data_IF_173925382376
#
_entry.id   IF_173925382376
#
_cell.length_a   1.000
_cell.length_b   1.000
_cell.length_c   1.000
_cell.angle_alpha   90.00
_cell.angle_beta   90.00
_cell.angle_gamma   90.00
#
_symmetry.space_group_name_H-M   'P 1'
#
loop_
_entity.id
_entity.type
_entity.pdbx_description
1 polymer ?
2 non-polymer ?
3 non-polymer ?
4 non-polymer ?
5 water ?
#
# COMPACT_ATOMS: atom_id res chain seq x y z
N UNK A 13 7.85 -8.95 25.28
CA UNK A 13 9.00 -9.03 24.39
C UNK A 13 8.77 -10.20 23.39
N UNK A 14 7.53 -10.71 23.33
CA UNK A 14 7.23 -11.94 22.57
C UNK A 14 7.05 -11.65 21.07
N UNK A 15 7.65 -12.49 20.23
CA UNK A 15 7.66 -12.29 18.78
C UNK A 15 6.70 -13.23 18.05
N UNK A 16 6.55 -12.96 16.75
CA UNK A 16 5.81 -13.81 15.82
C UNK A 16 6.28 -13.48 14.40
N UNK A 17 6.55 -14.51 13.61
CA UNK A 17 6.81 -14.37 12.19
C UNK A 17 5.58 -14.83 11.41
N UNK A 18 5.39 -14.22 10.24
CA UNK A 18 4.23 -14.54 9.40
C UNK A 18 4.74 -14.74 7.98
N UNK A 19 4.24 -15.80 7.34
CA UNK A 19 4.56 -16.14 5.97
C UNK A 19 3.32 -15.91 5.14
N UNK A 20 3.47 -15.22 4.02
CA UNK A 20 2.33 -14.86 3.17
C UNK A 20 2.63 -15.22 1.72
N UNK A 21 1.71 -15.96 1.10
CA UNK A 21 1.73 -16.19 -0.35
C UNK A 21 0.66 -15.34 -1.01
N UNK A 22 0.77 -15.22 -2.32
CA UNK A 22 -0.31 -14.62 -3.07
C UNK A 22 -1.46 -15.63 -3.16
N UNK A 23 -2.70 -15.25 -2.82
CA UNK A 23 -3.81 -16.22 -2.92
C UNK A 23 -3.97 -16.82 -4.30
N UNK A 24 -3.35 -16.24 -5.33
CA UNK A 24 -3.40 -16.74 -6.70
C UNK A 24 -2.18 -17.58 -7.06
N UNK A 25 -1.31 -17.86 -6.08
CA UNK A 25 -0.15 -18.72 -6.20
C UNK A 25 0.12 -19.30 -4.82
N UNK A 26 -0.88 -19.97 -4.25
CA UNK A 26 -0.90 -20.36 -2.84
C UNK A 26 0.06 -21.54 -2.63
N UNK A 27 1.34 -21.18 -2.56
CA UNK A 27 2.43 -22.13 -2.51
C UNK A 27 2.92 -22.39 -1.08
N UNK A 28 2.31 -21.78 -0.08
CA UNK A 28 2.71 -22.01 1.32
C UNK A 28 2.11 -23.34 1.79
N UNK A 29 2.69 -24.42 1.26
CA UNK A 29 2.19 -25.76 1.48
C UNK A 29 2.39 -26.18 2.94
N UNK A 30 1.57 -27.10 3.43
CA UNK A 30 1.67 -27.50 4.85
C UNK A 30 3.08 -27.92 5.25
N UNK A 31 3.85 -28.50 4.32
CA UNK A 31 5.18 -29.01 4.66
C UNK A 31 6.19 -27.88 4.80
N UNK A 32 6.04 -26.84 3.98
CA UNK A 32 6.84 -25.62 4.14
C UNK A 32 6.58 -24.97 5.50
N UNK A 33 5.32 -24.88 5.90
CA UNK A 33 5.01 -24.31 7.20
C UNK A 33 5.83 -24.96 8.30
N UNK A 34 5.75 -26.28 8.39
CA UNK A 34 6.49 -27.04 9.39
C UNK A 34 7.98 -26.82 9.24
N UNK A 35 8.49 -26.87 8.01
CA UNK A 35 9.91 -26.68 7.78
C UNK A 35 10.37 -25.34 8.32
N UNK A 36 9.75 -24.25 7.84
CA UNK A 36 10.06 -22.93 8.36
C UNK A 36 9.85 -22.87 9.87
N UNK A 37 8.74 -23.44 10.35
CA UNK A 37 8.47 -23.48 11.79
C UNK A 37 9.67 -24.02 12.57
N UNK A 38 10.28 -25.10 12.07
CA UNK A 38 11.39 -25.71 12.77
C UNK A 38 12.73 -25.04 12.46
N UNK A 39 12.83 -24.33 11.34
CA UNK A 39 14.07 -23.59 11.06
C UNK A 39 14.32 -22.50 12.08
N UNK A 40 13.26 -21.88 12.59
CA UNK A 40 13.38 -20.87 13.63
C UNK A 40 13.14 -21.48 15.00
N UNK A 41 13.03 -22.80 15.08
CA UNK A 41 12.95 -23.53 16.36
C UNK A 41 11.69 -23.16 17.14
N UNK A 42 10.58 -23.08 16.43
CA UNK A 42 9.35 -22.53 16.99
C UNK A 42 8.44 -23.63 17.52
N UNK A 43 7.58 -23.25 18.47
CA UNK A 43 6.59 -24.13 19.07
C UNK A 43 5.32 -24.16 18.23
N UNK A 44 4.40 -23.23 18.51
CA UNK A 44 3.17 -23.18 17.74
C UNK A 44 3.39 -22.91 16.27
N UNK A 45 2.40 -23.32 15.48
CA UNK A 45 2.31 -22.99 14.06
C UNK A 45 0.82 -22.84 13.76
N UNK A 46 0.39 -21.61 13.50
CA UNK A 46 -1.03 -21.28 13.42
C UNK A 46 -1.35 -20.82 12.00
N UNK A 47 -2.36 -21.44 11.40
CA UNK A 47 -2.72 -21.19 10.01
C UNK A 47 -3.78 -20.10 9.92
N UNK A 48 -3.46 -19.02 9.20
CA UNK A 48 -4.41 -17.94 9.01
C UNK A 48 -5.29 -18.20 7.79
N UNK A 49 -4.70 -18.77 6.74
CA UNK A 49 -5.42 -19.20 5.54
C UNK A 49 -4.67 -20.40 5.00
N UNK A 50 -5.37 -21.50 4.79
CA UNK A 50 -4.72 -22.70 4.28
C UNK A 50 -3.99 -22.37 2.97
N UNK A 51 -2.68 -22.62 2.96
CA UNK A 51 -1.76 -22.46 1.84
C UNK A 51 -1.44 -21.02 1.47
N UNK A 52 -1.92 -20.03 2.23
CA UNK A 52 -1.65 -18.64 1.92
C UNK A 52 -0.87 -17.95 3.03
N UNK A 53 -1.26 -18.15 4.29
CA UNK A 53 -0.58 -17.45 5.37
C UNK A 53 -0.59 -18.29 6.63
N UNK A 54 0.49 -18.16 7.41
CA UNK A 54 0.64 -18.90 8.65
C UNK A 54 1.42 -18.04 9.66
N UNK A 55 1.10 -18.22 10.94
CA UNK A 55 1.78 -17.55 12.05
C UNK A 55 2.75 -18.51 12.71
N UNK A 56 4.00 -18.06 12.88
CA UNK A 56 5.02 -18.85 13.55
C UNK A 56 5.43 -18.11 14.83
N UNK A 57 4.77 -18.42 15.98
CA UNK A 57 5.18 -17.79 17.25
C UNK A 57 6.65 -18.04 17.52
N UNK A 58 7.45 -16.99 17.46
CA UNK A 58 8.89 -17.13 17.61
C UNK A 58 9.26 -17.52 19.04
N UNK A 59 10.44 -18.13 19.23
CA UNK A 59 10.97 -18.35 20.59
C UNK A 59 11.72 -17.13 21.14
N UNK A 60 11.56 -16.92 22.45
CA UNK A 60 12.05 -15.72 23.12
C UNK A 60 13.57 -15.62 23.03
N UNK A 61 14.07 -14.39 22.96
CA UNK A 61 15.50 -14.19 22.83
C UNK A 61 16.04 -14.47 21.44
N UNK A 62 15.23 -14.22 20.42
CA UNK A 62 15.67 -14.34 19.03
C UNK A 62 15.34 -13.04 18.31
N UNK A 63 16.38 -12.24 18.09
CA UNK A 63 16.25 -11.02 17.29
C UNK A 63 15.67 -11.38 15.92
N UNK A 64 14.72 -10.56 15.45
CA UNK A 64 14.09 -10.82 14.16
C UNK A 64 15.10 -10.80 13.03
N UNK A 65 16.28 -10.23 13.24
CA UNK A 65 17.36 -10.32 12.25
C UNK A 65 17.65 -11.79 11.90
N UNK A 66 17.73 -12.66 12.91
CA UNK A 66 17.99 -14.08 12.64
C UNK A 66 16.76 -14.76 12.06
N UNK A 67 15.61 -14.65 12.75
CA UNK A 67 14.40 -15.34 12.32
C UNK A 67 14.04 -14.99 10.89
N UNK A 68 14.30 -13.75 10.46
CA UNK A 68 14.19 -13.41 9.06
C UNK A 68 15.09 -14.31 8.22
N UNK A 69 16.39 -14.33 8.53
CA UNK A 69 17.35 -15.09 7.74
C UNK A 69 16.97 -16.57 7.68
N UNK A 70 16.83 -17.21 8.85
CA UNK A 70 16.38 -18.60 8.92
C UNK A 70 15.20 -18.85 7.99
N UNK A 71 14.20 -17.98 8.04
CA UNK A 71 12.97 -18.22 7.28
C UNK A 71 13.17 -17.89 5.80
N UNK A 72 13.87 -16.80 5.50
CA UNK A 72 14.09 -16.45 4.09
C UNK A 72 14.92 -17.51 3.39
N UNK A 73 15.94 -18.05 4.08
CA UNK A 73 16.79 -19.10 3.50
C UNK A 73 16.03 -20.42 3.34
N UNK A 74 15.40 -20.90 4.44
CA UNK A 74 14.55 -22.09 4.37
C UNK A 74 13.52 -21.98 3.24
N UNK A 75 13.00 -20.78 2.99
CA UNK A 75 11.94 -20.59 1.99
C UNK A 75 12.46 -20.28 0.60
N UNK A 76 13.78 -20.21 0.44
CA UNK A 76 14.38 -19.71 -0.79
C UNK A 76 13.84 -20.44 -2.00
N UNK A 77 13.70 -19.71 -3.10
CA UNK A 77 13.03 -20.22 -4.27
C UNK A 77 11.52 -20.15 -4.21
N UNK A 78 10.91 -19.96 -2.98
CA UNK A 78 9.45 -19.97 -3.01
C UNK A 78 8.89 -18.55 -3.03
N UNK A 79 7.74 -18.33 -3.72
CA UNK A 79 7.11 -16.99 -3.74
C UNK A 79 6.29 -16.72 -2.47
N UNK A 80 7.01 -16.59 -1.35
CA UNK A 80 6.44 -16.44 -0.03
C UNK A 80 7.16 -15.31 0.68
N UNK A 81 6.41 -14.28 1.11
CA UNK A 81 6.97 -13.17 1.89
C UNK A 81 7.17 -13.57 3.35
N UNK A 82 8.13 -12.91 3.99
CA UNK A 82 8.42 -13.09 5.41
C UNK A 82 8.42 -11.72 6.07
N UNK A 83 7.71 -11.61 7.19
CA UNK A 83 7.79 -10.46 8.09
C UNK A 83 7.80 -11.00 9.52
N UNK A 84 8.57 -10.33 10.38
CA UNK A 84 8.64 -10.69 11.80
C UNK A 84 8.25 -9.44 12.61
N UNK A 85 7.49 -9.64 13.69
CA UNK A 85 7.09 -8.51 14.53
C UNK A 85 6.75 -9.02 15.93
N UNK A 86 6.28 -8.10 16.79
CA UNK A 86 5.79 -8.45 18.12
C UNK A 86 4.31 -8.80 18.05
N UNK A 87 3.91 -9.83 18.80
CA UNK A 87 2.53 -10.31 18.67
C UNK A 87 1.52 -9.28 19.16
N UNK A 88 1.80 -8.62 20.29
CA UNK A 88 0.90 -7.56 20.74
C UNK A 88 1.07 -6.33 19.86
N UNK A 89 -0.02 -5.59 19.69
CA UNK A 89 -0.04 -4.38 18.87
C UNK A 89 0.05 -4.67 17.37
N UNK A 90 -0.37 -5.85 16.94
CA UNK A 90 -0.34 -6.21 15.52
C UNK A 90 -1.54 -5.65 14.76
N UNK A 91 -2.72 -5.69 15.37
CA UNK A 91 -3.93 -5.18 14.74
C UNK A 91 -3.95 -3.67 14.88
N UNK A 92 -3.73 -2.98 13.76
CA UNK A 92 -3.78 -1.53 13.72
C UNK A 92 -5.23 -1.06 13.64
N UNK A 93 -5.43 0.23 13.96
CA UNK A 93 -6.76 0.82 14.01
C UNK A 93 -6.88 1.98 13.04
N UNK A 94 -5.80 2.30 12.34
CA UNK A 94 -5.81 3.22 11.21
C UNK A 94 -5.18 2.52 10.02
N UNK A 95 -5.79 2.64 8.85
CA UNK A 95 -5.14 2.31 7.59
C UNK A 95 -5.00 3.58 6.76
N UNK A 96 -3.77 3.90 6.37
CA UNK A 96 -3.53 4.97 5.40
C UNK A 96 -2.85 4.34 4.18
N UNK A 97 -3.49 4.46 3.01
CA UNK A 97 -3.11 3.71 1.82
C UNK A 97 -2.92 4.62 0.63
N UNK A 98 -1.80 4.45 -0.06
CA UNK A 98 -1.59 5.03 -1.37
C UNK A 98 -2.66 4.56 -2.37
N UNK A 99 -2.98 5.42 -3.34
CA UNK A 99 -3.87 4.95 -4.42
C UNK A 99 -3.12 4.38 -5.62
N UNK A 100 -2.55 5.25 -6.45
CA UNK A 100 -1.91 4.84 -7.70
C UNK A 100 -0.92 3.71 -7.48
N UNK A 101 -1.08 2.63 -8.25
CA UNK A 101 -0.24 1.43 -8.25
C UNK A 101 -0.30 0.62 -6.97
N UNK A 102 -0.95 1.11 -5.92
CA UNK A 102 -1.15 0.32 -4.71
C UNK A 102 -2.54 -0.28 -4.65
N UNK A 103 -3.58 0.55 -4.75
CA UNK A 103 -4.95 0.07 -4.68
C UNK A 103 -5.62 -0.06 -6.04
N UNK A 104 -5.12 0.66 -7.03
CA UNK A 104 -5.50 0.45 -8.41
C UNK A 104 -4.25 -0.03 -9.13
N UNK A 105 -4.45 -0.57 -10.32
CA UNK A 105 -3.35 -1.14 -11.05
C UNK A 105 -2.58 -0.18 -11.90
N UNK A 106 -3.04 1.06 -11.97
CA UNK A 106 -2.56 2.05 -12.92
C UNK A 106 -1.97 3.26 -12.19
N UNK A 107 -1.30 4.12 -12.98
CA UNK A 107 -0.96 5.47 -12.58
C UNK A 107 -1.95 6.40 -13.26
N UNK A 108 -2.84 7.03 -12.49
CA UNK A 108 -3.85 7.86 -13.14
C UNK A 108 -3.21 8.97 -13.97
N UNK A 109 -2.09 9.53 -13.50
CA UNK A 109 -1.38 10.54 -14.29
C UNK A 109 -0.97 9.97 -15.65
N UNK A 110 -0.43 8.75 -15.69
CA UNK A 110 0.06 8.15 -16.93
C UNK A 110 -1.09 7.82 -17.90
N UNK A 111 -2.29 7.58 -17.37
CA UNK A 111 -3.44 7.25 -18.20
C UNK A 111 -4.03 8.49 -18.88
N UNK A 112 -4.20 9.58 -18.12
CA UNK A 112 -4.49 10.88 -18.73
C UNK A 112 -3.45 11.26 -19.79
N UNK A 113 -2.19 10.87 -19.59
CA UNK A 113 -1.14 11.15 -20.57
C UNK A 113 -1.41 10.48 -21.91
N UNK A 114 -2.01 9.29 -21.89
CA UNK A 114 -2.42 8.63 -23.13
C UNK A 114 -3.30 9.56 -23.97
N UNK A 115 -4.29 10.21 -23.33
CA UNK A 115 -5.26 11.11 -23.95
C UNK A 115 -4.62 12.37 -24.54
N UNK A 116 -3.32 12.61 -24.31
CA UNK A 116 -2.59 13.69 -24.96
C UNK A 116 -1.48 13.14 -25.85
N UNK A 117 -1.43 11.82 -26.03
CA UNK A 117 -0.42 11.22 -26.89
C UNK A 117 0.94 11.06 -26.25
N UNK A 118 1.08 11.35 -24.96
CA UNK A 118 2.39 11.34 -24.31
C UNK A 118 2.46 10.37 -23.14
N UNK A 119 1.77 9.23 -23.22
CA UNK A 119 1.84 8.25 -22.14
C UNK A 119 3.28 7.83 -21.87
N UNK A 120 4.01 7.52 -22.94
CA UNK A 120 5.38 7.03 -22.79
C UNK A 120 6.26 8.09 -22.17
N UNK A 121 6.13 9.32 -22.67
CA UNK A 121 6.93 10.43 -22.15
C UNK A 121 6.64 10.67 -20.67
N UNK A 122 5.37 10.64 -20.29
CA UNK A 122 5.03 10.99 -18.91
C UNK A 122 5.32 9.83 -17.96
N UNK A 123 5.09 8.59 -18.41
CA UNK A 123 5.38 7.42 -17.58
C UNK A 123 6.85 7.34 -17.18
N UNK A 124 7.76 7.83 -18.01
CA UNK A 124 9.16 7.78 -17.62
C UNK A 124 9.45 8.79 -16.51
N UNK A 125 8.75 9.92 -16.53
CA UNK A 125 8.87 10.84 -15.41
C UNK A 125 8.29 10.20 -14.15
N UNK A 126 7.06 9.65 -14.27
CA UNK A 126 6.42 8.98 -13.14
C UNK A 126 7.36 7.95 -12.50
N UNK A 127 7.96 7.09 -13.34
CA UNK A 127 8.89 6.08 -12.87
C UNK A 127 9.98 6.70 -11.99
N UNK A 128 10.57 7.81 -12.46
CA UNK A 128 11.68 8.43 -11.74
C UNK A 128 11.20 9.13 -10.48
N UNK A 129 10.02 9.76 -10.54
CA UNK A 129 9.42 10.33 -9.33
C UNK A 129 9.21 9.26 -8.27
N UNK A 130 8.56 8.15 -8.66
CA UNK A 130 8.22 7.13 -7.70
C UNK A 130 9.44 6.33 -7.22
N UNK A 131 10.59 6.45 -7.92
CA UNK A 131 11.84 5.90 -7.42
C UNK A 131 12.53 6.84 -6.42
N UNK A 132 12.10 8.10 -6.34
CA UNK A 132 12.75 9.09 -5.52
C UNK A 132 13.91 9.81 -6.18
N UNK A 133 14.08 9.67 -7.50
CA UNK A 133 15.15 10.39 -8.19
C UNK A 133 14.80 11.86 -8.46
N UNK A 134 13.51 12.23 -8.33
CA UNK A 134 13.07 13.62 -8.45
C UNK A 134 12.00 13.89 -7.39
N UNK A 135 11.90 15.14 -6.95
CA UNK A 135 10.90 15.49 -5.95
C UNK A 135 9.50 15.34 -6.54
N UNK A 136 8.54 14.99 -5.69
CA UNK A 136 7.21 14.73 -6.23
C UNK A 136 6.61 15.96 -6.88
N UNK A 137 6.82 17.14 -6.27
CA UNK A 137 6.04 18.32 -6.63
C UNK A 137 6.41 18.83 -8.01
N UNK A 138 7.69 19.05 -8.32
CA UNK A 138 8.03 19.42 -9.71
C UNK A 138 7.71 18.32 -10.70
N UNK A 139 7.71 17.05 -10.27
CA UNK A 139 7.30 15.96 -11.16
C UNK A 139 5.82 16.07 -11.49
N UNK A 140 4.98 16.31 -10.49
CA UNK A 140 3.57 16.54 -10.75
C UNK A 140 3.38 17.72 -11.69
N UNK A 141 3.99 18.86 -11.35
CA UNK A 141 3.80 20.06 -12.18
C UNK A 141 4.20 19.80 -13.62
N UNK A 142 5.36 19.16 -13.82
CA UNK A 142 5.82 18.88 -15.18
C UNK A 142 4.83 17.98 -15.93
N UNK A 143 4.43 16.86 -15.30
CA UNK A 143 3.53 15.92 -15.97
C UNK A 143 2.15 16.54 -16.20
N UNK A 144 1.60 17.21 -15.18
CA UNK A 144 0.27 17.79 -15.32
C UNK A 144 0.24 18.89 -16.39
N UNK A 145 1.34 19.64 -16.54
CA UNK A 145 1.39 20.69 -17.56
C UNK A 145 0.99 20.15 -18.92
N UNK A 146 1.43 18.95 -19.26
CA UNK A 146 1.19 18.39 -20.58
C UNK A 146 -0.26 17.96 -20.80
N UNK A 147 -1.10 18.03 -19.76
CA UNK A 147 -2.52 17.73 -19.88
C UNK A 147 -3.34 18.96 -20.25
N UNK A 148 -2.70 20.10 -20.50
CA UNK A 148 -3.41 21.34 -20.78
C UNK A 148 -4.27 21.22 -22.03
N UNK A 149 -5.47 21.81 -21.97
CA UNK A 149 -6.43 21.74 -23.03
C UNK A 149 -7.21 20.46 -23.11
N UNK A 150 -6.86 19.45 -22.31
CA UNK A 150 -7.64 18.20 -22.26
C UNK A 150 -9.04 18.51 -21.73
N UNK A 151 -10.09 18.01 -22.38
CA UNK A 151 -11.44 18.27 -21.87
C UNK A 151 -11.67 17.51 -20.58
N UNK A 152 -12.65 17.98 -19.82
CA UNK A 152 -12.93 17.33 -18.54
C UNK A 152 -13.52 15.95 -18.71
N UNK A 153 -14.06 15.65 -19.89
CA UNK A 153 -14.64 14.34 -20.15
C UNK A 153 -13.63 13.21 -19.94
N UNK A 154 -12.35 13.45 -20.26
CA UNK A 154 -11.33 12.40 -20.18
C UNK A 154 -11.25 11.77 -18.80
N UNK A 155 -11.74 12.44 -17.75
CA UNK A 155 -11.62 11.89 -16.39
C UNK A 155 -12.41 10.59 -16.29
N UNK A 156 -13.72 10.66 -16.54
CA UNK A 156 -14.56 9.48 -16.42
C UNK A 156 -14.24 8.46 -17.50
N UNK A 157 -13.79 8.91 -18.68
CA UNK A 157 -13.35 7.99 -19.72
C UNK A 157 -12.22 7.09 -19.23
N UNK A 158 -11.26 7.65 -18.49
CA UNK A 158 -10.15 6.83 -17.98
C UNK A 158 -10.61 5.98 -16.81
N UNK A 159 -11.40 6.54 -15.88
CA UNK A 159 -11.88 5.78 -14.74
C UNK A 159 -12.64 4.55 -15.21
N UNK A 160 -13.49 4.72 -16.23
CA UNK A 160 -14.39 3.65 -16.64
C UNK A 160 -13.70 2.59 -17.49
N UNK A 161 -12.78 3.01 -18.36
CA UNK A 161 -12.23 2.09 -19.35
C UNK A 161 -10.87 1.50 -18.98
N UNK A 162 -10.08 2.16 -18.14
CA UNK A 162 -8.73 1.68 -17.93
C UNK A 162 -8.30 1.56 -16.48
N UNK A 163 -9.16 1.87 -15.51
CA UNK A 163 -8.81 1.76 -14.09
C UNK A 163 -9.42 0.47 -13.53
N UNK A 164 -8.59 -0.30 -12.83
CA UNK A 164 -9.01 -1.56 -12.22
C UNK A 164 -8.44 -1.65 -10.80
N UNK A 165 -9.14 -2.38 -9.93
CA UNK A 165 -8.77 -2.46 -8.52
C UNK A 165 -7.76 -3.58 -8.27
N UNK A 166 -6.79 -3.30 -7.40
CA UNK A 166 -5.81 -4.30 -7.02
C UNK A 166 -6.49 -5.41 -6.21
N UNK A 167 -6.25 -6.68 -6.52
CA UNK A 167 -6.83 -7.77 -5.74
C UNK A 167 -6.55 -7.63 -4.25
N UNK A 168 -7.55 -8.00 -3.44
CA UNK A 168 -7.43 -7.97 -2.01
C UNK A 168 -7.85 -6.67 -1.36
N UNK A 169 -8.02 -5.59 -2.13
CA UNK A 169 -8.20 -4.25 -1.63
C UNK A 169 -9.54 -4.00 -0.95
N UNK A 170 -10.65 -4.31 -1.64
CA UNK A 170 -11.95 -4.24 -0.95
C UNK A 170 -12.00 -5.11 0.29
N UNK A 171 -11.48 -6.33 0.18
CA UNK A 171 -11.46 -7.23 1.33
C UNK A 171 -10.67 -6.63 2.47
N UNK A 172 -9.50 -6.04 2.16
CA UNK A 172 -8.64 -5.48 3.19
C UNK A 172 -9.36 -4.38 3.96
N UNK A 173 -9.92 -3.42 3.22
CA UNK A 173 -10.52 -2.23 3.83
C UNK A 173 -11.83 -2.59 4.52
N UNK A 174 -12.70 -3.37 3.86
CA UNK A 174 -13.97 -3.77 4.46
C UNK A 174 -13.75 -4.55 5.76
N UNK A 175 -12.70 -5.39 5.80
CA UNK A 175 -12.43 -6.23 6.97
C UNK A 175 -11.87 -5.42 8.14
N UNK A 176 -11.11 -4.34 7.87
CA UNK A 176 -10.69 -3.48 8.97
C UNK A 176 -11.82 -2.57 9.46
N UNK A 177 -12.65 -2.02 8.56
CA UNK A 177 -13.82 -1.28 9.01
C UNK A 177 -14.72 -2.12 9.90
N UNK A 178 -14.77 -3.43 9.66
CA UNK A 178 -15.54 -4.34 10.49
C UNK A 178 -14.97 -4.44 11.91
N UNK A 179 -13.69 -4.13 12.10
CA UNK A 179 -13.04 -4.20 13.41
C UNK A 179 -12.75 -2.80 13.99
N UNK A 180 -13.52 -1.79 13.56
CA UNK A 180 -13.37 -0.44 14.07
C UNK A 180 -12.04 0.19 13.73
N UNK A 181 -11.78 0.36 12.44
CA UNK A 181 -10.56 1.00 11.96
C UNK A 181 -10.95 2.08 10.97
N UNK A 182 -10.25 3.22 11.07
CA UNK A 182 -10.44 4.34 10.16
C UNK A 182 -9.52 4.15 8.96
N UNK A 183 -10.08 4.20 7.76
CA UNK A 183 -9.34 3.89 6.53
C UNK A 183 -9.32 5.11 5.60
N UNK A 184 -8.13 5.60 5.26
CA UNK A 184 -7.99 6.77 4.41
C UNK A 184 -7.18 6.40 3.17
N UNK A 185 -7.69 6.83 2.01
CA UNK A 185 -6.99 6.73 0.73
C UNK A 185 -6.26 8.05 0.49
N UNK A 186 -4.96 8.05 0.72
CA UNK A 186 -4.15 9.27 0.69
C UNK A 186 -3.16 9.18 -0.48
N UNK A 187 -3.39 10.02 -1.50
CA UNK A 187 -2.78 9.92 -2.81
C UNK A 187 -2.15 11.26 -3.20
N UNK A 188 -1.08 11.18 -4.01
CA UNK A 188 -0.56 12.33 -4.72
C UNK A 188 -1.24 12.56 -6.05
N UNK A 189 -2.28 11.78 -6.32
CA UNK A 189 -3.01 11.88 -7.55
C UNK A 189 -4.13 12.87 -7.43
N UNK A 190 -5.29 12.59 -8.01
CA UNK A 190 -6.26 13.65 -8.22
C UNK A 190 -7.61 13.28 -7.60
N UNK A 191 -8.20 14.28 -6.94
CA UNK A 191 -9.44 14.09 -6.18
C UNK A 191 -10.56 13.50 -7.02
N UNK A 192 -10.63 13.84 -8.32
CA UNK A 192 -11.67 13.27 -9.18
C UNK A 192 -11.50 11.75 -9.35
N UNK A 193 -10.30 11.23 -9.13
CA UNK A 193 -10.09 9.79 -9.12
C UNK A 193 -10.30 9.20 -7.72
N UNK A 194 -9.63 9.76 -6.71
CA UNK A 194 -9.67 9.17 -5.38
C UNK A 194 -11.08 9.18 -4.79
N UNK A 195 -11.89 10.20 -5.11
CA UNK A 195 -13.26 10.24 -4.59
C UNK A 195 -14.07 9.03 -5.04
N UNK A 196 -13.97 8.66 -6.33
CA UNK A 196 -14.66 7.47 -6.82
C UNK A 196 -14.01 6.19 -6.32
N UNK A 197 -12.68 6.07 -6.45
CA UNK A 197 -12.00 4.82 -6.08
C UNK A 197 -12.21 4.50 -4.60
N UNK A 198 -12.26 5.54 -3.75
CA UNK A 198 -12.37 5.27 -2.31
C UNK A 198 -13.76 4.78 -1.95
N UNK A 199 -14.79 5.39 -2.55
CA UNK A 199 -16.15 4.90 -2.32
C UNK A 199 -16.32 3.49 -2.88
N UNK A 200 -15.64 3.22 -3.99
CA UNK A 200 -15.71 1.95 -4.70
C UNK A 200 -15.08 0.82 -3.88
N UNK A 201 -13.91 1.08 -3.28
CA UNK A 201 -13.26 0.10 -2.42
C UNK A 201 -13.88 0.07 -1.02
N UNK A 202 -14.27 1.24 -0.49
CA UNK A 202 -14.88 1.28 0.82
C UNK A 202 -14.16 2.06 1.90
N UNK A 203 -13.41 3.10 1.55
CA UNK A 203 -12.69 3.92 2.53
C UNK A 203 -13.64 4.88 3.27
N UNK A 204 -13.26 5.27 4.49
CA UNK A 204 -14.00 6.36 5.14
C UNK A 204 -13.62 7.72 4.54
N UNK A 205 -12.35 7.94 4.20
CA UNK A 205 -11.94 9.24 3.69
C UNK A 205 -10.87 9.09 2.61
N UNK A 206 -10.82 10.07 1.69
CA UNK A 206 -9.74 10.21 0.74
C UNK A 206 -9.24 11.65 0.72
N UNK A 207 -7.95 11.80 0.37
CA UNK A 207 -7.30 13.10 0.24
C UNK A 207 -6.28 13.03 -0.88
N UNK A 208 -6.50 13.78 -1.96
CA UNK A 208 -5.53 13.83 -3.05
C UNK A 208 -5.36 15.27 -3.53
N UNK A 209 -4.53 15.42 -4.57
CA UNK A 209 -4.35 16.73 -5.20
C UNK A 209 -5.55 17.09 -6.05
N UNK A 210 -5.51 18.28 -6.64
CA UNK A 210 -6.64 18.70 -7.45
C UNK A 210 -6.19 19.34 -8.75
N UNK A 211 -6.66 18.78 -9.85
CA UNK A 211 -6.51 19.42 -11.15
C UNK A 211 -7.36 20.68 -11.21
N UNK A 212 -6.82 21.73 -11.86
CA UNK A 212 -7.56 22.95 -12.12
C UNK A 212 -8.16 22.87 -13.52
N UNK A 213 -9.38 23.39 -13.67
CA UNK A 213 -10.02 23.48 -14.97
C UNK A 213 -10.72 24.84 -15.12
N UNK A 214 -10.95 25.25 -16.37
CA UNK A 214 -11.64 26.49 -16.72
C UNK A 214 -13.16 26.34 -16.77
N UNK A 215 -13.66 25.12 -16.60
CA UNK A 215 -15.06 24.78 -16.83
C UNK A 215 -15.27 23.83 -17.98
N UNK A 216 -14.28 23.63 -18.85
CA UNK A 216 -14.37 22.73 -19.99
C UNK A 216 -13.10 21.89 -20.11
N UNK A 217 -11.96 22.57 -20.09
CA UNK A 217 -10.65 21.98 -20.32
C UNK A 217 -9.88 21.92 -19.01
N UNK A 218 -8.84 21.10 -19.00
CA UNK A 218 -7.85 21.15 -17.93
C UNK A 218 -6.89 22.30 -18.17
N UNK A 219 -6.69 23.15 -17.15
CA UNK A 219 -5.73 24.26 -17.27
C UNK A 219 -4.31 23.76 -17.52
N UNK A 220 -3.99 22.56 -17.06
CA UNK A 220 -2.62 22.09 -17.06
C UNK A 220 -1.85 22.39 -15.79
N UNK A 221 -2.52 22.94 -14.78
CA UNK A 221 -1.91 23.22 -13.50
C UNK A 221 -2.61 22.38 -12.42
N UNK A 222 -2.01 22.35 -11.25
CA UNK A 222 -2.56 21.67 -10.09
C UNK A 222 -2.71 22.73 -9.02
N UNK A 223 -3.75 22.59 -8.21
CA UNK A 223 -3.92 23.46 -7.05
C UNK A 223 -2.72 23.36 -6.12
N UNK A 224 -2.01 24.50 -5.94
CA UNK A 224 -0.92 24.67 -4.99
C UNK A 224 -1.50 25.04 -3.63
N UNK A 225 -0.86 24.66 -2.52
CA UNK A 225 0.33 23.79 -2.39
C UNK A 225 0.05 22.33 -2.69
N UNK A 226 0.95 21.75 -3.47
CA UNK A 226 0.88 20.35 -3.83
C UNK A 226 1.10 19.46 -2.60
N UNK A 227 0.30 18.39 -2.49
CA UNK A 227 0.54 17.34 -1.49
C UNK A 227 1.54 16.31 -2.04
N UNK A 228 2.66 16.14 -1.33
CA UNK A 228 3.76 15.26 -1.69
C UNK A 228 4.10 14.32 -0.57
N UNK A 229 5.40 13.98 -0.48
CA UNK A 229 5.88 13.04 0.54
C UNK A 229 5.51 13.52 1.93
N UNK A 230 5.64 14.82 2.18
CA UNK A 230 5.41 15.34 3.52
C UNK A 230 3.92 15.40 3.84
N UNK A 231 3.10 15.75 2.86
CA UNK A 231 1.66 15.87 3.11
C UNK A 231 1.02 14.53 3.46
N UNK A 232 1.63 13.42 3.04
CA UNK A 232 1.11 12.12 3.46
C UNK A 232 1.43 11.85 4.94
N UNK A 233 2.58 12.33 5.41
CA UNK A 233 2.91 12.17 6.82
C UNK A 233 1.96 13.00 7.69
N UNK A 234 1.63 14.20 7.24
CA UNK A 234 0.77 15.08 8.03
C UNK A 234 -0.66 14.58 8.08
N UNK A 235 -1.19 14.15 6.95
CA UNK A 235 -2.51 13.52 6.96
C UNK A 235 -2.56 12.38 7.97
N UNK A 236 -1.47 11.58 8.05
CA UNK A 236 -1.39 10.53 9.07
C UNK A 236 -1.45 11.12 10.48
N UNK A 237 -0.75 12.22 10.72
CA UNK A 237 -0.77 12.88 12.02
C UNK A 237 -2.16 13.45 12.30
N UNK A 238 -2.71 14.19 11.34
CA UNK A 238 -4.04 14.76 11.47
C UNK A 238 -5.08 13.71 11.84
N UNK A 239 -5.11 12.60 11.09
CA UNK A 239 -6.06 11.52 11.32
C UNK A 239 -5.90 10.94 12.73
N UNK A 240 -4.66 10.72 13.16
CA UNK A 240 -4.46 10.04 14.43
C UNK A 240 -4.95 10.90 15.59
N UNK A 241 -4.59 12.20 15.62
CA UNK A 241 -5.14 13.06 16.65
C UNK A 241 -6.66 13.10 16.58
N UNK A 242 -7.21 13.19 15.37
CA UNK A 242 -8.65 13.34 15.21
C UNK A 242 -9.41 12.14 15.79
N UNK A 243 -8.83 10.95 15.77
CA UNK A 243 -9.52 9.72 16.18
C UNK A 243 -9.08 9.25 17.57
N UNK A 244 -8.29 10.03 18.29
CA UNK A 244 -7.92 9.68 19.63
C UNK A 244 -6.77 8.69 19.74
N UNK A 245 -5.90 8.66 18.74
CA UNK A 245 -4.83 7.66 18.66
C UNK A 245 -3.54 8.36 18.25
N UNK A 246 -2.46 7.60 18.23
CA UNK A 246 -1.17 8.01 17.70
C UNK A 246 -0.88 7.27 16.39
N UNK A 247 0.07 7.76 15.59
CA UNK A 247 0.37 7.05 14.33
C UNK A 247 0.87 5.63 14.55
N UNK A 248 1.26 5.29 15.78
CA UNK A 248 1.65 3.93 16.11
C UNK A 248 0.48 2.96 15.92
N UNK A 249 -0.74 3.44 16.01
CA UNK A 249 -1.94 2.64 15.82
C UNK A 249 -2.30 2.45 14.35
N UNK A 250 -1.47 2.97 13.44
CA UNK A 250 -1.73 2.99 12.01
C UNK A 250 -0.87 1.96 11.26
N UNK A 251 -1.44 1.45 10.17
CA UNK A 251 -0.69 0.73 9.14
C UNK A 251 -0.76 1.53 7.85
N UNK A 252 0.40 1.70 7.21
CA UNK A 252 0.57 2.48 5.99
C UNK A 252 1.18 1.60 4.91
N UNK A 253 0.68 1.72 3.69
CA UNK A 253 1.09 0.85 2.60
C UNK A 253 1.12 1.66 1.32
N UNK A 254 2.26 1.61 0.63
CA UNK A 254 2.42 2.26 -0.67
C UNK A 254 3.59 1.63 -1.40
N UNK A 255 3.89 2.20 -2.57
CA UNK A 255 4.87 1.66 -3.51
C UNK A 255 5.99 2.63 -3.89
N UNK A 256 5.79 3.95 -3.73
CA UNK A 256 6.70 4.92 -4.27
C UNK A 256 7.28 5.79 -3.15
N UNK A 257 8.24 6.64 -3.55
CA UNK A 257 9.00 7.41 -2.57
C UNK A 257 8.09 8.36 -1.77
N UNK A 258 6.99 8.82 -2.38
CA UNK A 258 6.09 9.75 -1.68
C UNK A 258 5.34 9.07 -0.53
N UNK A 259 5.44 7.76 -0.40
CA UNK A 259 4.85 7.04 0.72
C UNK A 259 5.87 6.75 1.81
N UNK A 260 7.15 7.08 1.60
CA UNK A 260 8.17 6.65 2.55
C UNK A 260 8.05 7.38 3.88
N UNK A 261 7.68 8.66 3.86
CA UNK A 261 7.43 9.37 5.10
C UNK A 261 6.35 8.69 5.93
N UNK A 262 5.24 8.34 5.28
CA UNK A 262 4.10 7.76 5.98
C UNK A 262 4.35 6.30 6.34
N UNK A 263 5.09 5.57 5.51
CA UNK A 263 5.47 4.20 5.83
C UNK A 263 6.43 4.17 7.01
N UNK A 264 7.39 5.11 7.04
CA UNK A 264 8.35 5.16 8.14
C UNK A 264 7.70 5.63 9.43
N UNK A 265 6.65 6.46 9.34
CA UNK A 265 6.09 7.03 10.56
C UNK A 265 5.07 6.11 11.21
N UNK A 266 4.25 5.44 10.39
CA UNK A 266 3.25 4.52 10.88
C UNK A 266 3.86 3.47 11.82
N UNK A 267 3.01 2.88 12.65
CA UNK A 267 3.48 1.82 13.52
C UNK A 267 3.90 0.59 12.74
N UNK A 268 3.13 0.26 11.70
CA UNK A 268 3.46 -0.77 10.73
C UNK A 268 3.49 -0.14 9.33
N UNK A 269 4.67 -0.11 8.72
CA UNK A 269 4.82 0.44 7.38
C UNK A 269 5.25 -0.59 6.36
N UNK A 270 4.53 -0.67 5.24
CA UNK A 270 4.63 -1.77 4.30
C UNK A 270 4.95 -1.20 2.92
N UNK A 271 6.15 -1.51 2.42
CA UNK A 271 6.47 -1.34 1.01
C UNK A 271 5.86 -2.51 0.23
N UNK A 272 4.81 -2.22 -0.54
CA UNK A 272 4.07 -3.21 -1.31
C UNK A 272 4.44 -3.10 -2.78
N UNK A 273 5.08 -4.16 -3.31
CA UNK A 273 5.51 -4.21 -4.72
C UNK A 273 6.21 -2.91 -5.09
N UNK A 274 7.10 -2.50 -4.18
CA UNK A 274 7.72 -1.19 -4.21
C UNK A 274 8.84 -1.09 -5.25
N UNK A 275 9.04 0.14 -5.73
CA UNK A 275 10.09 0.47 -6.65
C UNK A 275 11.46 0.11 -6.05
N UNK A 276 12.50 -0.10 -6.91
CA UNK A 276 13.81 -0.56 -6.43
C UNK A 276 14.36 0.21 -5.22
N UNK A 277 14.60 1.53 -5.34
CA UNK A 277 15.17 2.29 -4.24
C UNK A 277 14.22 2.39 -3.04
N UNK A 278 12.92 2.23 -3.27
CA UNK A 278 11.96 2.38 -2.18
C UNK A 278 12.01 1.16 -1.26
N UNK A 279 11.80 -0.03 -1.83
CA UNK A 279 11.93 -1.27 -1.05
C UNK A 279 13.31 -1.39 -0.38
N UNK A 280 14.37 -0.91 -1.04
CA UNK A 280 15.69 -0.84 -0.45
C UNK A 280 15.69 -0.15 0.90
N UNK A 281 14.75 0.77 1.11
CA UNK A 281 14.70 1.63 2.27
C UNK A 281 13.67 1.20 3.32
N UNK A 282 12.80 0.26 3.00
CA UNK A 282 11.70 -0.08 3.89
C UNK A 282 12.05 -1.26 4.78
N UNK A 283 11.48 -1.23 5.99
CA UNK A 283 11.74 -2.27 6.98
C UNK A 283 10.90 -3.51 6.73
N UNK A 284 9.68 -3.35 6.21
CA UNK A 284 8.74 -4.43 5.98
C UNK A 284 8.34 -4.45 4.52
N UNK A 285 8.49 -5.60 3.87
CA UNK A 285 8.32 -5.75 2.42
C UNK A 285 7.29 -6.82 2.10
N UNK A 286 6.44 -6.56 1.13
CA UNK A 286 5.55 -7.55 0.55
C UNK A 286 5.78 -7.53 -0.96
N UNK A 287 6.40 -8.59 -1.47
CA UNK A 287 6.72 -8.70 -2.89
C UNK A 287 5.97 -9.82 -3.61
N UNK A 288 5.26 -10.68 -2.87
CA UNK A 288 4.52 -11.80 -3.47
C UNK A 288 3.02 -11.73 -3.23
N UNK A 289 2.56 -11.32 -2.03
CA UNK A 289 1.13 -11.29 -1.72
C UNK A 289 0.37 -10.16 -2.40
N UNK A 290 -0.95 -10.21 -2.32
CA UNK A 290 -1.77 -9.07 -2.72
C UNK A 290 -2.16 -8.26 -1.45
N UNK A 291 -3.22 -7.44 -1.55
CA UNK A 291 -3.55 -6.57 -0.42
C UNK A 291 -4.05 -7.34 0.81
N UNK A 292 -4.46 -8.61 0.65
CA UNK A 292 -4.83 -9.40 1.82
C UNK A 292 -3.64 -9.65 2.72
N UNK A 293 -2.43 -9.51 2.18
CA UNK A 293 -1.23 -9.65 2.98
C UNK A 293 -1.31 -8.77 4.22
N UNK A 294 -1.87 -7.57 4.09
CA UNK A 294 -1.92 -6.67 5.24
C UNK A 294 -2.87 -7.19 6.32
N UNK A 295 -3.95 -7.91 5.93
CA UNK A 295 -4.80 -8.57 6.92
C UNK A 295 -4.01 -9.65 7.67
N UNK A 296 -3.19 -10.43 6.94
CA UNK A 296 -2.42 -11.48 7.59
C UNK A 296 -1.27 -10.90 8.42
N UNK A 297 -0.72 -9.76 7.98
CA UNK A 297 0.24 -9.05 8.81
C UNK A 297 -0.38 -8.68 10.15
N UNK A 298 -1.66 -8.29 10.14
CA UNK A 298 -2.38 -7.87 11.33
C UNK A 298 -2.85 -9.05 12.19
N UNK A 299 -2.65 -10.29 11.74
CA UNK A 299 -3.02 -11.44 12.52
C UNK A 299 -4.42 -11.94 12.30
N UNK A 300 -5.13 -11.37 11.32
CA UNK A 300 -6.45 -11.88 11.00
C UNK A 300 -6.36 -13.29 10.43
N UNK A 301 -7.35 -14.12 10.76
CA UNK A 301 -7.61 -15.40 10.12
C UNK A 301 -8.57 -15.18 8.97
N UNK A 302 -8.54 -16.08 7.97
CA UNK A 302 -9.48 -15.96 6.85
C UNK A 302 -10.92 -16.03 7.34
N UNK A 303 -11.17 -16.67 8.48
CA UNK A 303 -12.47 -16.68 9.13
C UNK A 303 -12.98 -15.27 9.40
N UNK A 304 -12.07 -14.37 9.74
CA UNK A 304 -12.39 -13.02 10.17
C UNK A 304 -12.64 -12.07 9.01
N UNK A 305 -12.48 -12.51 7.77
CA UNK A 305 -12.56 -11.62 6.61
C UNK A 305 -14.01 -11.28 6.29
N UNK A 306 -14.18 -10.31 5.39
CA UNK A 306 -15.47 -9.88 4.85
C UNK A 306 -15.55 -10.30 3.38
N UNK A 307 -16.56 -11.12 3.05
CA UNK A 307 -16.75 -11.66 1.71
C UNK A 307 -17.75 -10.84 0.88
X LIG B 1 0.18 9.32 -7.17
X LIG B 1 1.15 8.91 -8.33
X LIG B 1 1.93 10.01 -9.11
X LIG B 1 2.07 7.84 -7.93
X LIG B 1 3.07 9.79 -9.66
X LIG B 1 1.46 11.17 -9.28
X LIG B 1 0.61 6.89 -5.79
X LIG B 1 0.54 8.94 -4.44
X LIG B 1 -1.53 7.84 -5.29
X LIG B 1 -0.09 8.22 -5.63
X LIG C 1 1.72 4.88 -5.79
X LIG D 1 -9.04 16.55 -9.67
#
# INVERSE_FOLDING_TARGET
GPGSMLLSMSQQVSLVATLIANPAKAALAPSLGIKASAAVNATGLYWLADDIACDIPLPLGMEASEADASLRATLDGAPIDVVVQEQERRRKKILIADMDSTMIGQECIDELAEEAGLRDHVAAITARAMNGEIAFEPALRERVALLKGLPLSVIDKVISTRITLTPGGPQLVRTMRKHGAYTALVSGGFTSFTRRIAEMIGFNEERANRLIDDGTRLTGTVAEPILGREAKVEKLVEIAERVGLTPEDAIAVGDGANDLGMIQLAGTGVALHAKPAVAAQAKMRIDHGDLTALLYIQGYRKADFVQ
WHT C01 C02 C03 N06 O04 O05 O08 O09 O10 P07
MG MG
CL CL
#
